data_IF_058186925509
#
_entry.id   IF_058186925509
#
_cell.length_a   1.000
_cell.length_b   1.000
_cell.length_c   1.000
_cell.angle_alpha   90.00
_cell.angle_beta   90.00
_cell.angle_gamma   90.00
#
_symmetry.space_group_name_H-M   'P 1'
#
loop_
_entity.id
_entity.type
_entity.pdbx_description
1 polymer ?
#
# COMPACT_ATOMS: atom_id res chain seq x y z
N UNK A 1 -59.71 -28.74 -12.90
CA UNK A 1 -59.32 -27.55 -12.75
C UNK A 1 -58.14 -27.94 -14.11
N UNK A 2 -57.99 -28.07 -15.28
CA UNK A 2 -57.30 -27.82 -16.01
C UNK A 2 -55.90 -26.53 -16.34
N UNK A 3 -54.52 -26.89 -16.05
CA UNK A 3 -53.86 -25.70 -16.01
C UNK A 3 -53.64 -25.86 -17.08
N UNK A 4 -53.45 -25.12 -18.08
CA UNK A 4 -53.77 -25.07 -19.53
C UNK A 4 -51.60 -24.55 -19.20
N UNK A 5 -50.83 -24.99 -19.38
CA UNK A 5 -49.62 -24.76 -19.88
C UNK A 5 -49.44 -23.62 -20.97
N UNK A 6 -49.57 -22.59 -20.90
CA UNK A 6 -49.20 -21.98 -22.17
C UNK A 6 -48.29 -21.63 -22.43
N UNK A 7 -47.85 -22.52 -23.36
CA UNK A 7 -45.87 -22.55 -24.08
C UNK A 7 -46.34 -20.93 -24.82
N UNK A 8 -44.80 -20.11 -24.42
CA UNK A 8 -44.53 -18.78 -24.25
C UNK A 8 -44.48 -19.07 -26.24
N UNK A 9 -45.03 -18.18 -26.98
CA UNK A 9 -44.85 -18.63 -28.79
C UNK A 9 -43.46 -18.00 -28.79
N UNK A 10 -42.69 -18.78 -29.45
CA UNK A 10 -41.42 -18.40 -29.94
C UNK A 10 -40.86 -18.34 -31.24
N UNK A 11 -40.20 -16.73 -32.03
CA UNK A 11 -39.91 -16.84 -33.50
C UNK A 11 -38.72 -16.33 -32.94
N UNK A 12 -37.88 -16.74 -34.34
CA UNK A 12 -36.54 -16.38 -35.10
C UNK A 12 -36.15 -15.20 -35.79
N UNK A 13 -35.51 -14.05 -35.13
CA UNK A 13 -34.96 -13.06 -35.45
C UNK A 13 -34.67 -13.21 -37.03
N UNK A 14 -35.28 -12.52 -37.73
CA UNK A 14 -34.60 -12.46 -38.87
C UNK A 14 -33.33 -11.69 -39.41
N UNK A 15 -32.70 -10.88 -38.09
CA UNK A 15 -31.52 -10.21 -38.17
C UNK A 15 -30.04 -11.21 -37.29
N UNK A 16 -30.83 -11.67 -36.22
CA UNK A 16 -29.53 -12.46 -35.47
C UNK A 16 -29.91 -13.84 -35.84
N UNK A 17 -30.70 -14.48 -35.99
CA UNK A 17 -30.97 -15.88 -36.26
C UNK A 17 -30.97 -16.58 -35.32
N UNK A 18 -31.50 -15.62 -33.82
CA UNK A 18 -31.61 -16.47 -32.48
C UNK A 18 -33.29 -16.69 -32.18
N UNK A 19 -33.71 -18.31 -32.17
CA UNK A 19 -34.92 -17.82 -31.31
C UNK A 19 -35.25 -17.12 -30.39
N UNK A 20 -36.22 -16.23 -30.10
CA UNK A 20 -36.51 -15.89 -28.69
C UNK A 20 -38.20 -15.69 -28.59
N UNK A 21 -38.67 -15.71 -27.40
CA UNK A 21 -39.93 -15.18 -27.11
C UNK A 21 -40.57 -14.17 -27.77
N UNK A 22 -41.67 -14.49 -28.03
CA UNK A 22 -42.36 -13.52 -28.89
C UNK A 22 -42.46 -11.72 -28.23
N UNK A 23 -42.86 -11.77 -26.66
CA UNK A 23 -42.50 -10.68 -26.30
C UNK A 23 -41.02 -9.77 -26.39
N UNK A 24 -40.16 -10.36 -26.93
CA UNK A 24 -38.55 -9.98 -27.41
C UNK A 24 -38.46 -9.69 -28.43
N UNK A 25 -39.76 -8.96 -29.40
CA UNK A 25 -39.80 -8.75 -30.66
C UNK A 25 -40.55 -7.59 -31.08
N UNK A 26 -40.19 -6.86 -31.98
CA UNK A 26 -41.30 -5.99 -32.12
C UNK A 26 -42.53 -5.90 -32.15
N UNK A 27 -43.67 -5.48 -32.08
CA UNK A 27 -45.01 -5.69 -32.57
C UNK A 27 -44.93 -5.68 -34.04
N UNK A 28 -45.68 -6.79 -34.61
CA UNK A 28 -46.04 -6.58 -35.83
C UNK A 28 -45.00 -6.68 -36.83
N UNK A 29 -42.90 -7.07 -36.27
CA UNK A 29 -42.42 -6.91 -37.42
C UNK A 29 -41.58 -8.53 -36.75
N UNK A 30 -40.91 -9.17 -37.73
CA UNK A 30 -40.04 -10.43 -37.43
C UNK A 30 -38.18 -9.95 -37.06
N UNK A 31 -37.98 -9.01 -36.28
CA UNK A 31 -37.16 -8.17 -35.70
C UNK A 31 -37.08 -7.92 -34.30
N UNK A 32 -36.07 -8.90 -33.66
CA UNK A 32 -35.98 -8.77 -32.38
C UNK A 32 -35.52 -7.33 -31.62
N UNK A 33 -35.74 -6.89 -30.45
CA UNK A 33 -35.77 -5.66 -29.84
C UNK A 33 -34.81 -5.04 -29.47
N UNK A 34 -33.20 -6.21 -29.53
CA UNK A 34 -32.26 -6.12 -29.40
C UNK A 34 -31.14 -5.38 -31.06
N UNK A 35 -31.87 -6.42 -31.51
CA UNK A 35 -31.41 -5.92 -33.15
C UNK A 35 -31.65 -4.47 -33.86
N UNK A 36 -32.89 -3.96 -33.26
CA UNK A 36 -32.95 -3.08 -33.64
C UNK A 36 -32.49 -1.69 -32.93
N UNK A 37 -32.68 -2.11 -31.69
CA UNK A 37 -31.44 -1.35 -30.35
C UNK A 37 -30.20 -0.70 -31.35
N UNK A 38 -29.42 -2.29 -31.60
CA UNK A 38 -28.33 -1.88 -32.05
C UNK A 38 -28.28 -0.99 -33.25
N UNK A 39 -28.92 -1.31 -34.32
CA UNK A 39 -28.99 -0.21 -35.24
C UNK A 39 -29.45 0.97 -35.42
N UNK A 40 -30.10 1.13 -34.03
CA UNK A 40 -30.83 2.79 -33.93
C UNK A 40 -29.29 3.14 -33.25
N UNK A 41 -28.77 2.36 -32.38
CA UNK A 41 -27.18 3.22 -31.71
C UNK A 41 -26.28 3.35 -32.78
N UNK A 42 -26.41 2.47 -33.78
CA UNK A 42 -25.31 3.05 -34.75
C UNK A 42 -25.69 4.14 -35.39
N UNK A 43 -26.91 4.26 -35.81
CA UNK A 43 -27.63 5.19 -36.53
C UNK A 43 -27.35 6.61 -35.81
N UNK A 44 -27.18 6.68 -34.39
CA UNK A 44 -27.32 7.76 -33.58
C UNK A 44 -25.83 8.49 -33.40
N UNK A 45 -25.13 7.34 -33.35
CA UNK A 45 -23.04 6.99 -33.46
C UNK A 45 -23.07 8.13 -34.64
N UNK A 46 -23.48 7.64 -35.90
CA UNK A 46 -22.88 7.87 -37.48
C UNK A 46 -23.34 9.74 -37.22
N UNK A 47 -24.59 10.38 -36.17
CA UNK A 47 -24.85 11.45 -36.68
C UNK A 47 -23.31 12.32 -36.25
N UNK A 48 -23.13 13.46 -37.20
CA UNK A 48 -22.28 14.37 -37.31
C UNK A 48 -23.09 15.55 -36.67
N UNK A 49 -22.01 16.59 -36.13
CA UNK A 49 -23.00 17.85 -35.75
C UNK A 49 -21.95 19.01 -35.91
N UNK A 50 -22.45 19.57 -36.43
CA UNK A 50 -22.16 21.22 -37.38
C UNK A 50 -21.16 21.88 -35.72
N UNK A 51 -20.35 22.35 -35.71
CA UNK A 51 -19.94 22.91 -34.60
C UNK A 51 -20.14 24.58 -34.61
N UNK A 52 -20.34 25.44 -35.95
CA UNK A 52 -20.52 26.50 -36.37
C UNK A 52 -22.12 26.85 -36.25
N UNK A 53 -22.94 25.64 -36.56
CA UNK A 53 -24.21 26.11 -36.21
C UNK A 53 -25.10 26.30 -34.95
N UNK A 54 -25.52 27.59 -34.69
CA UNK A 54 -26.09 27.91 -33.26
C UNK A 54 -27.82 27.19 -33.69
N UNK A 55 -28.01 27.05 -32.27
CA UNK A 55 -29.69 26.73 -32.50
C UNK A 55 -30.29 27.01 -31.09
N UNK A 56 -31.50 27.66 -30.94
CA UNK A 56 -32.47 27.95 -29.50
C UNK A 56 -32.47 26.86 -28.74
N UNK A 57 -32.68 26.78 -27.46
CA UNK A 57 -33.01 25.75 -26.50
C UNK A 57 -34.84 25.97 -26.89
N UNK A 58 -35.40 24.89 -26.79
CA UNK A 58 -36.99 25.30 -26.19
C UNK A 58 -36.86 25.38 -24.49
N UNK A 59 -36.12 24.65 -23.65
CA UNK A 59 -36.30 25.16 -22.28
C UNK A 59 -36.33 26.38 -21.65
N UNK A 60 -34.57 26.54 -22.48
CA UNK A 60 -33.99 27.80 -21.76
C UNK A 60 -34.11 29.23 -22.41
N UNK A 61 -34.47 29.03 -23.90
CA UNK A 61 -34.86 30.02 -24.99
C UNK A 61 -33.10 30.47 -25.13
N UNK A 62 -32.10 30.14 -24.51
CA UNK A 62 -30.93 30.71 -25.27
C UNK A 62 -30.61 29.87 -26.36
N UNK A 63 -29.68 30.85 -27.23
CA UNK A 63 -28.95 30.27 -28.50
C UNK A 63 -27.41 29.55 -28.20
N UNK A 64 -27.38 28.35 -28.65
CA UNK A 64 -26.14 27.87 -28.08
C UNK A 64 -25.93 27.26 -29.25
N UNK A 65 -24.39 26.34 -29.16
CA UNK A 65 -23.89 25.71 -30.49
C UNK A 65 -24.47 24.65 -30.29
N UNK A 66 -24.76 23.79 -31.53
CA UNK A 66 -25.21 22.39 -31.83
C UNK A 66 -24.46 21.49 -30.43
N UNK A 67 -23.30 21.28 -30.77
CA UNK A 67 -22.89 20.69 -29.70
C UNK A 67 -23.29 20.81 -28.70
N UNK A 68 -24.12 21.48 -27.51
CA UNK A 68 -24.60 21.80 -26.45
C UNK A 68 -25.70 20.78 -26.45
N UNK A 69 -26.17 20.75 -27.22
CA UNK A 69 -27.67 20.49 -27.69
C UNK A 69 -27.10 18.49 -27.56
N UNK A 70 -28.61 17.83 -26.91
CA UNK A 70 -28.55 16.62 -27.06
C UNK A 70 -28.96 15.97 -28.39
N UNK A 71 -27.85 15.50 -29.03
CA UNK A 71 -28.06 14.80 -30.86
C UNK A 71 -29.48 14.80 -30.76
N UNK A 72 -30.22 14.93 -32.33
CA UNK A 72 -31.73 15.53 -32.48
C UNK A 72 -32.54 15.77 -31.99
N UNK A 73 -32.34 16.84 -31.26
CA UNK A 73 -33.16 17.41 -29.79
C UNK A 73 -33.02 18.56 -30.12
N UNK A 74 -34.11 19.30 -29.56
CA UNK A 74 -34.00 21.45 -29.26
C UNK A 74 -33.55 21.56 -28.20
N UNK A 75 -33.50 20.58 -26.96
CA UNK A 75 -32.84 20.85 -25.71
C UNK A 75 -31.63 20.56 -25.44
N UNK A 76 -31.08 22.04 -24.69
CA UNK A 76 -29.70 21.49 -24.55
C UNK A 76 -29.19 20.84 -23.30
N UNK A 77 -28.12 20.22 -23.50
CA UNK A 77 -27.80 19.63 -22.40
C UNK A 77 -27.75 19.63 -21.08
N UNK A 78 -27.15 20.96 -20.56
CA UNK A 78 -27.51 21.71 -19.07
C UNK A 78 -29.15 21.52 -18.87
N UNK A 79 -29.97 22.15 -19.76
CA UNK A 79 -31.59 21.64 -19.46
C UNK A 79 -31.76 20.47 -18.82
N UNK A 80 -31.70 19.19 -19.70
CA UNK A 80 -31.81 18.38 -19.94
C UNK A 80 -31.06 17.21 -18.88
N UNK A 81 -29.68 17.80 -18.09
CA UNK A 81 -29.35 17.49 -16.89
C UNK A 81 -30.40 18.00 -16.05
N UNK A 82 -30.56 19.22 -15.67
CA UNK A 82 -31.54 19.61 -14.24
C UNK A 82 -32.74 18.66 -14.41
N UNK A 83 -33.42 18.73 -15.17
CA UNK A 83 -34.51 17.60 -15.74
C UNK A 83 -34.41 16.52 -15.09
N UNK A 84 -33.47 15.99 -15.51
CA UNK A 84 -33.09 14.83 -14.80
C UNK A 84 -32.82 14.76 -13.38
N UNK A 85 -31.73 15.74 -13.03
CA UNK A 85 -31.55 15.88 -11.26
C UNK A 85 -32.87 16.25 -10.75
N UNK A 86 -33.49 17.00 -11.07
CA UNK A 86 -35.03 17.62 -10.64
C UNK A 86 -35.85 15.96 -10.40
N UNK A 87 -35.88 15.24 -11.62
CA UNK A 87 -36.98 14.16 -11.28
C UNK A 87 -36.22 13.11 -10.31
N UNK A 88 -34.68 12.89 -10.39
CA UNK A 88 -34.37 11.74 -9.34
C UNK A 88 -34.65 12.52 -8.18
N UNK A 89 -34.76 13.96 -8.01
CA UNK A 89 -35.12 14.64 -6.41
C UNK A 89 -36.47 14.24 -5.96
N UNK A 90 -37.77 14.49 -6.81
CA UNK A 90 -38.61 14.92 -6.94
C UNK A 90 -39.77 13.29 -6.84
N UNK A 91 -39.10 12.24 -7.67
CA UNK A 91 -39.89 10.91 -7.83
C UNK A 91 -39.35 10.15 -7.16
N UNK A 92 -39.54 9.58 -5.95
CA UNK A 92 -39.29 8.59 -5.15
C UNK A 92 -39.43 7.16 -5.80
N UNK A 93 -39.97 6.75 -6.62
CA UNK A 93 -40.01 5.71 -7.00
C UNK A 93 -38.62 5.54 -8.50
N UNK A 94 -38.99 6.37 -9.16
CA UNK A 94 -37.76 6.87 -10.05
C UNK A 94 -36.30 6.39 -9.03
N UNK A 95 -35.86 7.01 -8.66
CA UNK A 95 -34.72 7.20 -7.48
C UNK A 95 -34.71 5.69 -7.09
N UNK A 96 -35.48 4.92 -6.64
CA UNK A 96 -35.13 3.84 -5.98
C UNK A 96 -35.15 2.87 -6.92
N UNK A 97 -35.87 3.04 -8.47
CA UNK A 97 -35.33 1.87 -9.78
C UNK A 97 -34.21 2.12 -10.03
N UNK A 98 -33.60 3.58 -10.13
CA UNK A 98 -32.33 3.73 -10.57
C UNK A 98 -31.31 3.35 -9.74
N UNK A 99 -31.26 3.35 -8.26
CA UNK A 99 -30.89 2.54 -7.26
C UNK A 99 -29.94 1.20 -7.32
N UNK A 100 -31.79 0.68 -7.70
CA UNK A 100 -31.49 -1.15 -7.61
C UNK A 100 -30.76 -1.28 -9.13
N UNK A 101 -31.03 -0.89 -10.00
CA UNK A 101 -30.66 -0.86 -11.25
C UNK A 101 -29.14 -0.77 -11.15
N UNK A 102 -28.57 0.39 -10.51
CA UNK A 102 -27.07 0.54 -10.66
C UNK A 102 -26.27 -0.89 -9.40
N UNK A 103 -26.80 -0.89 -8.38
CA UNK A 103 -26.38 -2.42 -7.30
C UNK A 103 -25.98 -3.17 -8.18
N UNK A 104 -27.38 -3.53 -8.62
CA UNK A 104 -27.53 -4.61 -9.91
C UNK A 104 -26.24 -4.92 -10.70
N UNK A 105 -26.54 -3.62 -11.07
CA UNK A 105 -24.98 -3.83 -12.08
C UNK A 105 -23.76 -4.06 -11.85
N UNK A 106 -23.60 -2.82 -10.87
CA UNK A 106 -21.94 -3.26 -9.75
C UNK A 106 -21.89 -4.93 -9.30
N UNK A 107 -22.87 -5.60 -8.54
CA UNK A 107 -22.68 -7.26 -8.34
C UNK A 107 -22.92 -7.94 -9.56
N UNK A 108 -23.23 -7.60 -10.79
CA UNK A 108 -22.89 -8.65 -12.36
C UNK A 108 -21.52 -8.05 -12.56
N UNK A 109 -21.21 -7.22 -12.58
CA UNK A 109 -19.60 -6.84 -13.03
C UNK A 109 -18.76 -7.41 -11.80
N UNK A 110 -19.03 -7.48 -10.72
CA UNK A 110 -18.04 -7.97 -9.72
C UNK A 110 -18.03 -9.20 -9.83
N UNK A 111 -19.00 -10.32 -9.66
CA UNK A 111 -19.47 -11.45 -10.30
C UNK A 111 -18.26 -11.85 -11.65
N UNK A 112 -18.80 -11.17 -12.75
CA UNK A 112 -17.74 -11.05 -14.21
C UNK A 112 -16.76 -11.09 -14.06
N UNK A 113 -16.05 -10.56 -12.58
CA UNK A 113 -14.41 -10.09 -12.44
C UNK A 113 -14.06 -11.40 -12.00
N UNK A 114 -14.62 -11.97 -10.92
CA UNK A 114 -14.77 -12.90 -10.19
C UNK A 114 -14.19 -14.33 -11.04
N UNK A 115 -15.19 -14.91 -11.59
CA UNK A 115 -15.55 -15.84 -13.11
C UNK A 115 -14.03 -15.74 -13.71
N UNK A 116 -14.02 -14.51 -14.25
CA UNK A 116 -12.92 -14.10 -15.06
C UNK A 116 -11.44 -14.52 -14.35
N UNK A 117 -11.37 -14.18 -12.90
CA UNK A 117 -10.19 -14.82 -12.61
C UNK A 117 -9.95 -16.03 -12.24
N UNK A 118 -11.50 -17.10 -11.93
CA UNK A 118 -11.45 -18.54 -11.57
C UNK A 118 -11.12 -19.27 -12.91
N UNK A 119 -11.41 -18.58 -13.76
CA UNK A 119 -11.14 -19.20 -15.50
C UNK A 119 -9.57 -18.81 -15.90
N UNK A 120 -8.69 -17.96 -15.27
CA UNK A 120 -7.51 -17.54 -15.54
C UNK A 120 -6.59 -18.49 -14.63
N UNK A 121 -6.86 -18.31 -12.96
CA UNK A 121 -6.11 -18.95 -11.93
C UNK A 121 -6.72 -20.01 -11.58
N UNK A 122 -7.47 -21.14 -11.60
CA UNK A 122 -8.77 -21.83 -10.84
C UNK A 122 -9.16 -21.40 -9.40
N UNK A 123 -10.16 -22.05 -9.20
CA UNK A 123 -10.49 -21.87 -7.71
C UNK A 123 -9.78 -21.72 -6.51
N UNK A 124 -9.33 -20.96 -5.64
CA UNK A 124 -8.74 -20.67 -4.79
C UNK A 124 -7.49 -20.33 -4.78
N UNK A 125 -7.30 -20.06 -6.21
CA UNK A 125 -5.99 -19.24 -6.30
C UNK A 125 -5.83 -18.20 -6.72
N UNK A 126 -4.45 -17.26 -6.76
CA UNK A 126 -4.06 -15.94 -6.60
C UNK A 126 -2.97 -16.22 -7.27
N UNK A 127 -2.35 -15.02 -8.39
CA UNK A 127 -1.00 -15.01 -8.65
C UNK A 127 -0.87 -13.60 -8.03
N UNK A 128 0.45 -14.32 -7.33
CA UNK A 128 1.66 -13.35 -6.36
C UNK A 128 2.01 -12.12 -7.22
N UNK A 129 2.08 -10.76 -6.94
CA UNK A 129 2.59 -9.80 -7.92
C UNK A 129 3.71 -9.64 -7.52
N UNK A 130 4.58 -10.42 -6.81
CA UNK A 130 6.06 -10.38 -6.64
C UNK A 130 7.28 -11.40 -7.59
N UNK A 131 6.48 -12.62 -7.57
CA UNK A 131 6.49 -13.93 -8.41
C UNK A 131 6.65 -14.64 -9.62
N UNK A 132 5.17 -13.76 -10.21
CA UNK A 132 4.07 -14.01 -10.67
C UNK A 132 3.58 -15.60 -10.95
N UNK A 133 3.93 -16.32 -9.79
CA UNK A 133 3.53 -17.57 -9.74
C UNK A 133 1.89 -17.84 -9.20
N UNK A 134 1.26 -18.44 -9.66
CA UNK A 134 -0.26 -18.92 -9.08
C UNK A 134 -0.13 -19.59 -7.63
N UNK A 135 -0.36 -19.33 -6.90
CA UNK A 135 -0.37 -20.22 -5.36
C UNK A 135 -1.82 -19.94 -4.95
N UNK A 136 -1.83 -20.99 -3.94
CA UNK A 136 -2.98 -21.36 -3.51
C UNK A 136 -3.06 -19.72 -2.11
N UNK A 137 -4.34 -19.44 -2.50
CA UNK A 137 -5.16 -18.18 -1.45
C UNK A 137 -4.55 -18.29 0.07
N UNK A 138 -3.94 -19.58 1.04
CA UNK A 138 -3.90 -19.85 1.94
C UNK A 138 -2.31 -19.47 2.17
N UNK A 139 -1.39 -19.45 0.90
CA UNK A 139 -0.24 -18.54 0.60
C UNK A 139 -0.09 -17.12 0.67
N UNK A 140 -1.41 -16.45 0.93
CA UNK A 140 -0.99 -15.04 0.37
C UNK A 140 -1.79 -14.64 2.23
N UNK A 141 -1.59 -13.32 3.04
CA UNK A 141 -1.84 -12.76 3.74
C UNK A 141 -3.47 -12.08 3.48
N UNK A 142 -4.22 -11.78 4.36
CA UNK A 142 -5.67 -11.12 3.74
C UNK A 142 -5.46 -9.94 3.33
N UNK A 143 -5.99 -9.41 2.24
CA UNK A 143 -5.71 -8.73 1.23
C UNK A 143 -4.37 -7.97 0.66
N UNK A 144 -3.52 -9.38 0.53
CA UNK A 144 -2.43 -9.13 0.28
C UNK A 144 -1.85 -9.52 -1.05
N UNK A 145 -1.46 -8.59 -2.06
CA UNK A 145 -1.21 -9.22 -3.52
C UNK A 145 0.02 -10.15 -3.33
N UNK A 146 1.27 -9.92 -2.45
CA UNK A 146 2.60 -10.88 -2.50
C UNK A 146 1.95 -12.08 -1.93
N UNK A 147 2.57 -12.73 -2.08
CA UNK A 147 2.72 -14.35 -1.36
C UNK A 147 3.60 -14.30 -0.07
N UNK A 148 3.21 -15.20 0.78
CA UNK A 148 3.79 -15.17 2.19
C UNK A 148 5.38 -15.18 2.22
N UNK A 149 5.60 -16.09 1.14
CA UNK A 149 7.39 -16.28 1.05
C UNK A 149 7.97 -15.15 0.02
N UNK A 150 7.51 -14.17 -0.65
CA UNK A 150 8.12 -13.39 -1.10
C UNK A 150 7.84 -11.83 0.14
N UNK A 151 6.86 -12.26 0.67
CA UNK A 151 7.32 -10.96 1.86
C UNK A 151 7.94 -11.44 3.01
N UNK A 152 8.44 -12.35 3.46
CA UNK A 152 9.51 -13.11 3.50
C UNK A 152 11.10 -12.83 3.19
N UNK A 153 10.86 -12.77 1.78
CA UNK A 153 12.16 -12.73 1.43
C UNK A 153 12.71 -11.24 1.35
N UNK A 154 11.45 -10.42 1.35
CA UNK A 154 11.68 -9.25 1.29
C UNK A 154 13.04 -8.37 1.66
N UNK A 155 13.44 -7.87 1.64
CA UNK A 155 14.96 -7.48 2.31
C UNK A 155 14.79 -6.70 3.71
N UNK A 156 13.90 -5.52 3.62
CA UNK A 156 13.46 -5.10 4.42
C UNK A 156 12.61 -5.54 6.22
N UNK A 157 11.48 -6.27 5.32
CA UNK A 157 10.60 -6.97 6.78
C UNK A 157 11.53 -8.27 7.17
N UNK A 158 12.71 -8.74 6.28
CA UNK A 158 13.78 -9.58 6.77
C UNK A 158 14.42 -8.81 8.05
N UNK A 159 15.00 -8.03 7.74
CA UNK A 159 15.33 -7.29 8.21
C UNK A 159 14.83 -6.80 9.94
N UNK A 160 13.68 -6.48 9.50
CA UNK A 160 12.79 -6.09 10.65
C UNK A 160 12.30 -7.32 11.56
N UNK A 161 12.23 -8.50 10.68
CA UNK A 161 11.98 -9.41 11.55
C UNK A 161 13.24 -10.14 12.53
N UNK A 162 14.80 -10.34 11.91
CA UNK A 162 15.89 -10.64 12.75
C UNK A 162 16.12 -9.40 13.93
N UNK A 163 15.66 -7.92 13.54
CA UNK A 163 15.94 -6.84 14.78
C UNK A 163 14.98 -7.51 15.83
N UNK A 164 13.82 -7.53 15.62
CA UNK A 164 12.89 -7.98 16.43
C UNK A 164 13.09 -9.40 17.20
N UNK A 165 13.70 -10.55 16.21
CA UNK A 165 13.23 -11.95 17.26
C UNK A 165 14.71 -11.69 18.38
N UNK A 166 15.92 -10.64 17.64
CA UNK A 166 17.38 -10.83 18.58
C UNK A 166 16.35 -10.28 19.68
N UNK A 167 15.78 -8.67 19.75
CA UNK A 167 15.76 -8.05 21.39
C UNK A 167 14.32 -9.33 22.10
N UNK A 168 13.58 -9.55 21.00
CA UNK A 168 13.22 -11.26 21.90
C UNK A 168 13.65 -11.86 22.65
N UNK A 169 14.46 -12.54 21.94
CA UNK A 169 16.24 -13.74 22.22
C UNK A 169 16.52 -13.33 23.46
N UNK A 170 16.89 -11.92 23.69
CA UNK A 170 17.69 -11.30 24.29
C UNK A 170 16.81 -11.03 25.83
N UNK A 171 16.04 -10.68 25.68
CA UNK A 171 14.80 -10.11 26.58
C UNK A 171 14.13 -11.52 27.55
N UNK A 172 14.34 -11.77 28.89
CA UNK A 172 13.38 -12.25 29.86
C UNK A 172 12.21 -12.47 29.08
N UNK A 173 11.09 -10.53 29.39
CA UNK A 173 10.18 -10.35 28.86
C UNK A 173 10.23 -8.91 28.22
N UNK A 174 9.43 -8.78 26.85
CA UNK A 174 9.73 -7.87 25.91
C UNK A 174 8.53 -6.66 26.38
N UNK A 175 8.69 -5.48 26.85
CA UNK A 175 7.40 -5.09 27.21
C UNK A 175 6.79 -3.99 26.41
N UNK A 176 8.02 -3.34 25.78
CA UNK A 176 8.24 -2.08 24.52
C UNK A 176 8.40 -2.65 23.33
N UNK A 177 7.57 -2.02 22.63
CA UNK A 177 7.96 -1.80 20.63
C UNK A 177 9.32 -2.06 20.44
N UNK A 178 9.58 -2.33 19.28
CA UNK A 178 11.00 -2.38 18.82
C UNK A 178 11.67 -1.01 18.31
N UNK A 179 10.80 -0.65 17.91
CA UNK A 179 11.42 0.67 17.56
C UNK A 179 11.27 1.85 18.48
N UNK A 180 11.10 1.89 20.45
CA UNK A 180 11.18 2.14 21.41
C UNK A 180 12.68 1.90 22.22
N UNK A 181 12.95 0.43 21.69
CA UNK A 181 14.41 -0.02 21.90
C UNK A 181 15.91 0.48 21.09
N UNK A 182 14.91 0.46 19.52
CA UNK A 182 15.99 1.30 18.33
C UNK A 182 16.12 2.75 18.47
N UNK A 183 15.78 3.49 19.61
CA UNK A 183 15.28 4.82 19.44
C UNK A 183 15.44 5.66 18.53
N UNK A 184 15.29 5.00 17.36
CA UNK A 184 14.64 6.01 16.25
C UNK A 184 13.42 4.57 15.38
N UNK A 185 13.09 5.53 14.39
CA UNK A 185 12.30 4.92 12.98
C UNK A 185 12.88 3.60 12.11
N UNK A 186 11.96 2.92 11.45
CA UNK A 186 13.03 1.89 10.82
C UNK A 186 14.04 2.78 9.56
N UNK A 187 13.36 3.99 8.99
CA UNK A 187 13.97 4.42 7.93
C UNK A 187 15.00 5.29 8.69
N UNK A 188 15.28 5.76 9.18
CA UNK A 188 16.45 6.61 10.23
C UNK A 188 17.43 5.37 10.07
N UNK A 189 17.20 4.59 10.95
CA UNK A 189 18.04 3.13 11.36
C UNK A 189 18.59 2.33 9.92
N UNK A 190 17.90 2.52 9.03
CA UNK A 190 18.39 1.99 7.91
C UNK A 190 19.20 2.88 6.77
N UNK A 191 19.11 4.73 7.35
CA UNK A 191 20.04 5.51 6.66
C UNK A 191 21.56 5.43 8.00
N UNK A 192 21.27 5.28 8.91
CA UNK A 192 22.36 4.97 10.20
C UNK A 192 22.95 3.97 9.17
N UNK A 193 22.58 2.54 8.89
CA UNK A 193 23.65 1.11 8.89
C UNK A 193 24.34 1.36 7.47
N UNK A 194 23.01 2.04 6.45
CA UNK A 194 23.82 2.13 5.11
C UNK A 194 24.48 3.20 4.62
N UNK A 195 24.89 3.81 5.76
CA UNK A 195 26.45 5.00 5.64
C UNK A 195 27.48 4.42 6.16
N UNK A 196 28.05 3.69 4.84
CA UNK A 196 29.03 2.92 4.97
C UNK A 196 29.74 3.32 3.58
N UNK A 197 31.00 2.56 3.72
CA UNK A 197 31.95 2.80 2.46
C UNK A 197 32.07 1.11 2.19
N UNK A 198 31.64 0.62 2.58
CA UNK A 198 31.89 -1.07 2.56
C UNK A 198 31.06 -1.49 1.33
N UNK A 199 29.59 -0.88 0.58
CA UNK A 199 28.80 -1.33 -0.16
C UNK A 199 28.39 -2.22 0.52
N UNK A 200 27.61 -2.08 1.62
CA UNK A 200 26.84 -2.83 2.30
C UNK A 200 25.42 -2.28 1.72
N UNK A 201 24.48 -2.93 0.97
CA UNK A 201 23.10 -3.27 1.05
C UNK A 201 21.91 -3.78 1.24
N UNK A 202 20.48 -3.64 1.63
CA UNK A 202 19.92 -4.38 1.97
C UNK A 202 19.65 -6.00 1.58
N UNK A 203 19.81 -5.76 0.16
CA UNK A 203 19.93 -7.41 -0.29
C UNK A 203 21.31 -8.51 0.03
N UNK A 204 22.22 -7.67 0.45
CA UNK A 204 23.39 -8.52 0.53
C UNK A 204 23.42 -8.76 2.38
N UNK A 205 22.82 -8.22 2.85
CA UNK A 205 22.56 -8.15 4.23
C UNK A 205 22.23 -9.82 4.95
N UNK A 206 23.58 -10.80 5.36
CA UNK A 206 23.42 -11.74 6.09
C UNK A 206 24.21 -12.98 5.53
N UNK A 207 24.72 -12.27 4.51
CA UNK A 207 25.75 -12.97 3.29
C UNK A 207 26.97 -12.52 3.40
N UNK A 208 26.69 -10.98 3.27
CA UNK A 208 28.33 -10.00 3.32
C UNK A 208 28.44 -9.39 4.63
N UNK A 209 27.54 -9.13 5.20
CA UNK A 209 27.72 -8.14 6.68
C UNK A 209 26.14 -8.37 7.45
N UNK A 210 26.68 -8.71 8.76
CA UNK A 210 25.45 -8.35 9.74
C UNK A 210 25.49 -7.33 10.48
N UNK A 211 24.55 -6.85 11.23
CA UNK A 211 24.39 -6.08 12.36
C UNK A 211 24.88 -6.60 13.69
N UNK A 212 25.80 -6.02 14.24
CA UNK A 212 26.36 -6.06 14.93
C UNK A 212 26.21 -4.79 16.44
N UNK A 213 26.50 -4.95 17.63
CA UNK A 213 26.64 -4.50 18.90
C UNK A 213 28.06 -3.99 19.09
N UNK A 214 28.45 -2.12 19.13
CA UNK A 214 29.27 -2.06 19.41
C UNK A 214 30.03 -2.41 20.81
N UNK A 215 28.79 -2.62 21.52
CA UNK A 215 29.66 -2.67 23.09
C UNK A 215 27.88 -3.99 23.14
N UNK A 216 29.12 -5.11 22.97
CA UNK A 216 28.30 -6.37 23.57
C UNK A 216 27.07 -6.44 24.17
N UNK A 217 25.84 -6.95 23.97
CA UNK A 217 24.91 -7.22 25.05
C UNK A 217 25.36 -7.70 26.47
N UNK A 218 26.01 -8.50 26.55
CA UNK A 218 26.66 -9.23 27.67
C UNK A 218 27.75 -8.10 28.87
N UNK A 219 27.68 -7.27 28.03
CA UNK A 219 28.29 -5.77 28.84
C UNK A 219 26.94 -5.17 30.11
N UNK A 220 25.70 -5.48 29.34
CA UNK A 220 24.74 -4.81 30.26
C UNK A 220 23.79 -5.66 30.99
N UNK A 221 23.26 -4.87 32.38
CA UNK A 221 22.50 -5.41 32.57
C UNK A 221 20.86 -5.62 32.56
N UNK A 222 20.39 -6.68 31.58
CA UNK A 222 19.28 -6.99 30.83
C UNK A 222 18.22 -6.60 31.35
N UNK A 223 18.32 -6.63 33.11
CA UNK A 223 17.46 -6.96 33.87
C UNK A 223 16.85 -5.75 34.22
N UNK A 224 17.94 -4.30 33.82
CA UNK A 224 17.18 -3.13 34.32
C UNK A 224 17.02 -2.26 33.00
N UNK A 225 15.27 -2.06 32.82
CA UNK A 225 14.92 -1.10 31.86
C UNK A 225 15.67 -0.11 30.73
N UNK A 226 16.26 0.48 31.74
CA UNK A 226 17.08 1.67 31.03
C UNK A 226 18.24 0.61 30.19
N UNK A 227 19.25 0.41 30.93
CA UNK A 227 20.39 -0.40 30.55
C UNK A 227 19.97 -1.75 28.94
N UNK A 228 18.51 -1.77 28.91
CA UNK A 228 18.18 -2.38 27.88
C UNK A 228 17.79 -1.21 26.54
N UNK A 229 17.28 -0.19 26.83
CA UNK A 229 17.26 0.90 25.83
C UNK A 229 18.17 1.28 25.15
N UNK A 230 19.49 1.31 26.34
CA UNK A 230 20.87 1.90 25.81
C UNK A 230 21.29 0.28 24.88
N UNK A 231 21.30 -0.45 25.38
CA UNK A 231 22.16 -1.76 24.41
C UNK A 231 21.07 -2.23 23.38
N UNK A 232 20.34 -2.13 23.10
CA UNK A 232 19.15 -2.06 21.77
C UNK A 232 19.48 -0.78 20.91
N UNK A 233 20.04 0.35 21.34
CA UNK A 233 19.66 1.66 20.06
C UNK A 233 20.98 1.39 19.43
N UNK A 234 19.94 2.29 18.08
CA UNK A 234 20.55 2.12 17.02
C UNK A 234 22.12 2.87 17.37
N UNK A 235 22.15 4.15 17.95
CA UNK A 235 23.52 4.21 18.66
C UNK A 235 24.56 3.00 18.86
N UNK A 236 24.35 2.21 19.69
CA UNK A 236 25.19 1.41 19.84
C UNK A 236 25.21 0.02 18.63
N UNK A 237 24.99 -0.23 17.18
CA UNK A 237 24.69 -0.81 16.43
C UNK A 237 25.62 -0.14 15.15
N UNK A 238 26.38 -1.10 14.61
CA UNK A 238 27.16 -1.01 13.39
C UNK A 238 26.44 -1.80 12.42
N UNK A 239 26.88 -1.66 11.11
CA UNK A 239 27.29 -2.76 9.95
C UNK A 239 28.53 -3.55 10.00
N UNK A 240 28.92 -4.90 9.93
CA UNK A 240 29.85 -5.41 10.02
C UNK A 240 30.03 -6.30 9.08
N UNK A 241 31.22 -7.11 8.70
CA UNK A 241 31.44 -7.77 7.82
C UNK A 241 30.85 -9.38 8.78
N UNK A 242 30.43 -10.16 7.92
CA UNK A 242 30.38 -11.38 8.35
C UNK A 242 31.46 -12.46 9.42
N UNK A 243 32.98 -12.19 8.70
CA UNK A 243 34.06 -12.92 8.83
C UNK A 243 34.49 -12.16 10.39
N UNK A 244 34.46 -10.82 10.59
CA UNK A 244 34.96 -9.56 11.39
C UNK A 244 33.77 -9.91 12.60
N UNK A 245 32.46 -9.74 12.24
CA UNK A 245 31.67 -10.29 13.42
C UNK A 245 31.73 -11.62 14.50
N UNK A 246 31.72 -12.51 13.26
CA UNK A 246 32.01 -14.17 14.13
C UNK A 246 33.53 -14.08 14.48
N UNK A 247 34.44 -13.36 14.32
CA UNK A 247 35.98 -13.20 15.12
C UNK A 247 35.83 -12.38 16.38
N UNK A 248 35.20 -11.04 16.14
CA UNK A 248 34.50 -10.17 17.44
C UNK A 248 34.16 -10.98 18.52
N UNK A 249 33.05 -12.00 18.17
CA UNK A 249 32.69 -12.59 19.21
C UNK A 249 31.49 -11.57 20.30
N UNK A 250 32.28 -11.49 21.76
CA UNK A 250 31.82 -10.56 22.88
C UNK A 250 32.69 -9.85 23.18
N UNK A 251 34.26 -9.90 22.45
CA UNK A 251 34.63 -8.82 22.71
C UNK A 251 34.75 -7.10 22.32
N UNK A 252 35.13 -6.47 23.30
CA UNK A 252 35.24 -4.76 22.61
C UNK A 252 36.61 -4.10 22.10
N UNK A 253 36.56 -4.31 20.59
CA UNK A 253 38.01 -3.96 20.34
C UNK A 253 37.94 -2.62 20.17
N UNK A 254 38.94 -2.10 20.58
CA UNK A 254 39.28 0.05 21.38
C UNK A 254 38.96 0.56 20.14
N UNK A 255 39.95 -0.03 19.01
CA UNK A 255 40.08 0.93 17.31
C UNK A 255 38.48 0.49 16.80
N UNK A 256 37.63 -0.19 16.99
CA UNK A 256 36.49 0.01 16.59
C UNK A 256 35.28 1.19 17.03
N UNK A 257 35.32 1.11 18.82
CA UNK A 257 34.58 1.78 19.62
C UNK A 257 35.51 3.35 19.41
N UNK A 258 36.41 3.26 19.40
CA UNK A 258 36.79 4.96 18.70
C UNK A 258 36.34 5.17 16.85
N UNK A 259 36.52 4.50 15.95
CA UNK A 259 35.95 4.93 14.73
C UNK A 259 34.94 5.25 15.19
N UNK A 260 33.86 3.99 15.75
CA UNK A 260 32.46 4.44 15.89
C UNK A 260 31.77 5.37 16.45
N UNK A 261 33.04 5.76 17.42
CA UNK A 261 32.02 7.12 17.76
C UNK A 261 32.42 8.58 17.02
N UNK A 262 33.62 8.25 16.28
CA UNK A 262 33.64 9.33 14.96
C UNK A 262 32.78 9.95 14.48
N UNK A 263 32.38 8.40 13.73
CA UNK A 263 31.48 8.37 12.89
C UNK A 263 29.91 8.61 13.08
N UNK A 264 29.56 8.34 14.15
CA UNK A 264 28.44 8.62 15.25
C UNK A 264 28.15 10.10 15.32
N UNK A 265 29.36 11.10 15.80
CA UNK A 265 29.52 12.00 15.71
C UNK A 265 29.38 12.93 14.46
N UNK A 266 30.15 12.50 13.83
CA UNK A 266 29.74 13.12 12.31
C UNK A 266 28.43 13.14 11.78
N UNK A 267 27.92 12.45 12.13
CA UNK A 267 26.78 11.22 11.57
C UNK A 267 25.48 12.97 12.44
N UNK A 268 25.81 12.87 13.65
CA UNK A 268 24.95 13.36 14.51
C UNK A 268 24.82 14.90 13.54
N UNK A 269 26.48 15.56 13.57
CA UNK A 269 26.26 17.23 13.00
C UNK A 269 25.68 16.88 11.78
N UNK A 270 25.86 15.74 10.53
CA UNK A 270 25.44 16.47 9.84
C UNK A 270 24.09 16.21 9.58
N UNK A 271 23.15 15.54 10.18
CA UNK A 271 21.95 15.34 10.35
C UNK A 271 20.90 16.07 11.36
N UNK A 272 22.22 17.35 12.29
CA UNK A 272 21.33 18.33 13.34
C UNK A 272 20.73 17.72 14.27
N UNK A 273 21.07 16.36 14.87
CA UNK A 273 20.81 15.80 16.37
C UNK A 273 21.81 15.90 17.20
N UNK A 274 21.10 15.99 17.98
CA UNK A 274 21.93 15.67 19.68
C UNK A 274 22.14 14.38 20.29
N UNK A 275 23.27 14.45 20.54
CA UNK A 275 23.78 13.27 20.89
C UNK A 275 23.59 13.09 22.46
N UNK A 276 22.89 12.06 22.93
CA UNK A 276 22.97 12.12 24.12
C UNK A 276 23.92 11.81 24.92
N UNK A 277 24.05 12.28 25.93
CA UNK A 277 25.36 12.41 26.87
C UNK A 277 25.93 10.90 27.43
N UNK A 278 24.63 9.89 27.54
CA UNK A 278 24.92 8.54 28.30
C UNK A 278 25.25 7.94 27.07
N UNK A 279 25.11 8.06 25.79
CA UNK A 279 26.24 7.49 25.06
C UNK A 279 27.61 7.89 24.63
N UNK A 280 27.80 9.20 24.75
CA UNK A 280 29.13 9.75 24.82
C UNK A 280 29.74 8.83 26.24
N UNK A 281 29.06 9.13 27.67
CA UNK A 281 29.67 8.27 28.86
C UNK A 281 29.91 6.94 28.96
N UNK A 282 28.95 6.03 28.14
CA UNK A 282 28.97 4.44 27.80
C UNK A 282 30.26 4.25 26.66
N UNK A 283 30.67 5.41 25.85
CA UNK A 283 32.07 5.09 24.79
C UNK A 283 33.18 5.55 25.35
N UNK A 284 33.24 6.46 26.04
CA UNK A 284 34.42 7.18 27.33
C UNK A 284 34.81 6.07 28.08
N UNK A 285 33.83 5.17 28.76
CA UNK A 285 34.07 4.56 29.75
C UNK A 285 34.48 2.86 29.44
N UNK A 286 33.90 2.77 28.54
CA UNK A 286 34.48 1.22 28.07
C UNK A 286 35.94 1.80 27.23
N UNK A 287 36.58 3.18 26.47
CA UNK A 287 37.80 3.39 26.16
C UNK A 287 38.93 3.37 27.48
N UNK A 288 38.24 3.97 28.98
CA UNK A 288 39.03 3.68 29.62
C UNK A 288 39.48 2.20 30.62
N UNK A 289 38.43 1.86 30.61
CA UNK A 289 38.56 0.24 30.81
C UNK A 289 39.42 -0.65 29.67
N UNK A 290 39.58 0.13 28.68
CA UNK A 290 40.49 -0.65 27.77
C UNK A 290 42.04 -0.31 27.61
N UNK A 291 42.37 0.73 28.74
CA UNK A 291 43.35 1.80 29.04
C UNK A 291 43.94 2.77 27.77
N UNK A 292 42.63 3.77 28.06
CA UNK A 292 43.41 4.89 26.72
C UNK A 292 42.18 5.52 27.12
N UNK A 293 42.84 6.73 27.35
CA UNK A 293 42.00 8.34 27.83
C UNK A 293 41.27 8.98 25.98
N UNK A 294 39.71 8.86 26.34
CA UNK A 294 39.01 9.25 25.08
C UNK A 294 38.61 10.70 25.67
N UNK A 295 39.37 11.85 25.18
CA UNK A 295 39.18 12.93 26.01
C UNK A 295 38.15 13.39 25.00
N UNK A 296 36.92 13.83 26.29
CA UNK A 296 35.56 14.09 25.37
C UNK A 296 35.76 16.14 24.85
N UNK A 297 36.08 15.46 23.28
CA UNK A 297 35.60 16.65 22.63
C UNK A 297 34.58 17.50 21.94
N UNK A 298 33.63 18.85 23.08
CA UNK A 298 33.34 19.83 22.67
C UNK A 298 31.26 19.21 23.05
N UNK A 299 30.63 20.47 22.43
CA UNK A 299 30.62 20.93 24.30
C UNK A 299 29.83 21.02 24.96
N UNK A 300 29.50 21.18 26.02
CA UNK A 300 28.91 21.27 27.08
C UNK A 300 27.73 22.40 26.45
N UNK A 301 26.69 22.32 25.78
CA UNK A 301 25.22 22.82 25.59
C UNK A 301 24.32 23.01 26.44
N UNK A 302 24.43 23.81 27.89
CA UNK A 302 23.30 23.80 28.57
C UNK A 302 21.78 23.62 28.32
N UNK A 303 21.18 23.00 28.93
CA UNK A 303 19.64 23.20 28.98
C UNK A 303 19.02 21.93 29.72
N UNK A 304 19.35 21.61 30.53
CA UNK A 304 18.31 20.88 31.13
C UNK A 304 17.51 21.74 31.97
N UNK A 305 16.56 22.12 31.43
CA UNK A 305 14.93 22.44 32.15
C UNK A 305 14.34 20.95 32.73
N UNK A 306 14.09 20.52 33.91
CA UNK A 306 13.33 20.03 34.54
C UNK A 306 11.65 20.17 34.74
N UNK A 307 11.10 19.58 33.93
CA UNK A 307 9.87 20.33 33.83
C UNK A 307 9.25 19.01 35.48
N UNK A 308 8.65 19.68 36.06
CA UNK A 308 8.60 19.07 37.96
C UNK A 308 6.92 18.81 37.48
N UNK A 309 6.55 17.64 38.12
CA UNK A 309 5.63 16.84 38.36
C UNK A 309 4.51 17.97 39.28
N UNK A 310 3.30 18.28 38.77
CA UNK A 310 2.27 18.43 39.39
C UNK A 310 1.02 17.55 38.82
#
# INVERSE_FOLDING_TARGET
MEVTDTKLIEKCCSKCGITKIENMFIPKRNICKECRNVRSREKYNALEIDNVTEQECNVCSKFKLLTLFIKNRKICIECNNEKRKMKYKTNEEHRIKIIKQVTEFKQKKIVEKYKQKEDEFGIDNKKCSCCDNIKNKSKFRINRLKCKDCERDEPLEKMKRVIRSRIITALKQKNKHTIEYLGCNVQEYLNWLLKNDSGYTLDNRGKVWHIDHIIPLSHFDLENEQQQLIAFNWRNTMPLSVKENLSKNNKIIKSQVEQHYKKLAEYHIENKLDLPQVFIDLFCDVAKLTGSSLEPSLPLTSGNICEDHD
#
